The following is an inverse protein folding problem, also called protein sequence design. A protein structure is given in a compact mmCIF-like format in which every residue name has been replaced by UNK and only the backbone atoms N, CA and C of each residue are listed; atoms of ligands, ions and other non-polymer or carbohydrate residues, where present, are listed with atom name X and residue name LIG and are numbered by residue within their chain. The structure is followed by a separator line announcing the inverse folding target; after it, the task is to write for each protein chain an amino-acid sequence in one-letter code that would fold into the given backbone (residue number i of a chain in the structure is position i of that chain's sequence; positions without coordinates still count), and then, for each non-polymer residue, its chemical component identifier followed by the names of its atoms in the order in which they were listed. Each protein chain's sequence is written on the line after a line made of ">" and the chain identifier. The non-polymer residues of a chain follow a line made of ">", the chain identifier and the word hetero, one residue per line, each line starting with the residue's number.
data_IF_583831215371
#
_entry.id   IF_583831215371
#
_cell.length_a   1.000
_cell.length_b   1.000
_cell.length_c   1.000
_cell.angle_alpha   90.00
_cell.angle_beta   90.00
_cell.angle_gamma   90.00
#
_symmetry.space_group_name_H-M   'P 1'
#
loop_
_entity.id
_entity.type
_entity.pdbx_description
1 polymer ?
#
# COMPACT_ATOMS: atom_id res chain seq x y z
N UNK A 1 -7.61 3.36 0.52
CA UNK A 1 -8.27 5.17 -0.99
C UNK A 1 -7.64 4.71 -1.94
N UNK A 2 -8.35 4.71 -3.52
CA UNK A 2 -7.63 5.02 -4.55
C UNK A 2 -6.51 5.11 -4.83
N UNK A 3 -6.23 6.19 -4.26
CA UNK A 3 -5.18 7.52 -4.18
C UNK A 3 -4.20 7.15 -3.69
N UNK A 4 -4.01 6.21 -2.58
CA UNK A 4 -3.19 5.29 -1.86
C UNK A 4 -2.68 4.47 -2.80
N UNK A 5 -3.67 3.65 -3.68
CA UNK A 5 -2.98 2.30 -4.64
C UNK A 5 -2.25 3.20 -5.86
N UNK A 6 -3.13 4.10 -6.39
CA UNK A 6 -1.82 5.19 -7.56
C UNK A 6 -0.56 5.35 -7.07
N UNK A 7 -0.63 6.12 -5.71
CA UNK A 7 0.89 6.27 -5.04
C UNK A 7 1.49 5.23 -5.74
N UNK A 8 1.55 3.83 -4.84
CA UNK A 8 1.89 2.86 -4.56
C UNK A 8 2.40 2.83 -6.05
N UNK A 9 1.43 2.17 -7.23
CA UNK A 9 1.74 2.36 -8.72
C UNK A 9 2.54 3.01 -8.96
N UNK A 10 2.86 4.02 -9.33
CA UNK A 10 3.32 5.15 -9.65
C UNK A 10 5.00 4.82 -8.99
N UNK A 11 5.25 4.71 -7.56
CA UNK A 11 6.67 4.44 -7.40
C UNK A 11 6.92 2.92 -7.64
N UNK A 12 5.87 1.89 -7.98
CA UNK A 12 6.41 0.69 -8.19
C UNK A 12 7.09 0.81 -10.11
N UNK A 13 6.47 1.27 -10.35
CA UNK A 13 6.47 0.98 -11.84
C UNK A 13 7.20 2.60 -12.56
N UNK A 14 7.58 3.58 -11.57
CA UNK A 14 8.49 4.43 -12.09
C UNK A 14 7.25 5.48 -12.96
N UNK A 15 6.35 5.66 -12.59
CA UNK A 15 4.83 6.33 -13.45
C UNK A 15 4.61 7.56 -12.89
N UNK A 16 5.01 8.90 -13.76
CA UNK A 16 4.49 10.43 -13.67
C UNK A 16 2.98 10.17 -13.47
N UNK A 17 2.04 11.50 -13.20
CA UNK A 17 0.72 11.09 -12.61
C UNK A 17 -0.62 11.05 -14.29
N UNK A 18 0.46 11.94 -15.07
CA UNK A 18 0.30 11.82 -16.68
C UNK A 18 0.25 10.72 -17.15
N UNK A 19 1.42 9.89 -16.95
CA UNK A 19 1.51 8.67 -17.45
C UNK A 19 0.53 7.94 -16.81
N UNK A 20 0.02 7.44 -15.64
CA UNK A 20 -1.14 7.12 -14.65
C UNK A 20 -2.65 7.14 -15.25
N UNK A 21 -2.52 8.51 -16.03
CA UNK A 21 -3.73 8.67 -16.45
C UNK A 21 -3.97 8.02 -18.30
N UNK A 22 -3.23 8.36 -18.79
CA UNK A 22 -2.90 7.28 -19.93
C UNK A 22 -2.67 5.79 -19.64
N UNK A 23 -2.35 5.33 -18.71
CA UNK A 23 -2.70 3.70 -18.90
C UNK A 23 -3.92 3.72 -18.30
N UNK A 24 -4.67 4.27 -17.33
CA UNK A 24 -6.11 4.12 -17.14
C UNK A 24 -7.15 5.04 -18.30
N UNK A 25 -6.63 5.37 -19.08
CA UNK A 25 -7.06 6.16 -20.44
C UNK A 25 -8.11 6.83 -20.00
N UNK A 26 -7.76 8.21 -18.83
CA UNK A 26 -8.62 9.17 -18.14
C UNK A 26 -7.90 10.53 -18.64
N UNK A 27 -8.57 11.23 -17.92
CA UNK A 27 -8.32 12.27 -18.14
C UNK A 27 -7.32 12.71 -16.33
N UNK A 28 -6.38 13.73 -16.21
CA UNK A 28 -5.89 14.22 -15.16
C UNK A 28 -6.75 14.09 -13.87
N UNK A 29 -8.31 15.37 -14.43
CA UNK A 29 -9.17 15.51 -13.18
C UNK A 29 -9.99 14.47 -12.95
N UNK A 30 -10.20 13.19 -13.64
CA UNK A 30 -10.68 12.43 -13.51
C UNK A 30 -9.73 11.18 -12.68
N UNK A 31 -8.78 11.25 -13.42
CA UNK A 31 -8.00 10.30 -12.12
C UNK A 31 -7.92 10.87 -10.68
N UNK A 32 -7.79 12.19 -10.54
CA UNK A 32 -7.81 12.58 -9.44
C UNK A 32 -9.13 12.78 -8.60
N UNK A 33 -10.37 12.46 -9.07
CA UNK A 33 -11.35 11.66 -8.69
C UNK A 33 -11.20 10.47 -8.38
N UNK A 34 -10.91 9.89 -9.11
CA UNK A 34 -10.50 8.09 -9.17
C UNK A 34 -10.19 7.96 -7.66
N UNK A 35 -8.76 9.17 -7.12
CA UNK A 35 -8.11 9.08 -6.10
C UNK A 35 -9.21 8.92 -5.05
N UNK A 36 -10.40 9.67 -4.96
CA UNK A 36 -11.00 9.55 -3.64
C UNK A 36 -11.99 8.64 -3.82
N UNK A 37 -12.05 7.57 -4.67
CA UNK A 37 -12.86 6.71 -4.24
C UNK A 37 -12.39 5.48 -3.53
N UNK A 38 -13.02 4.50 -2.75
CA UNK A 38 -12.80 3.54 -2.05
C UNK A 38 -11.84 2.59 -3.04
N UNK A 39 -10.75 1.92 -1.95
CA UNK A 39 -10.18 0.31 -3.10
C UNK A 39 -11.58 -0.32 -2.81
N UNK A 40 -11.31 -1.00 -4.17
CA UNK A 40 -12.50 -2.03 -4.21
C UNK A 40 -11.94 -3.55 -3.54
N UNK A 41 -12.14 -4.30 -2.78
CA UNK A 41 -12.31 -5.16 -2.44
C UNK A 41 -13.35 -6.42 -1.82
N UNK A 42 -12.82 -7.60 -1.65
CA UNK A 42 -13.58 -8.84 -0.78
C UNK A 42 -14.17 -9.67 -2.09
N UNK A 43 -15.46 -9.87 -1.63
CA UNK A 43 -16.50 -10.77 -2.70
C UNK A 43 -16.98 -9.80 -3.45
N UNK A 44 -17.41 -8.18 -3.37
CA UNK A 44 -17.92 -7.28 -4.24
C UNK A 44 -16.95 -6.86 -4.90
N UNK A 45 -15.84 -7.10 -5.11
CA UNK A 45 -14.77 -6.72 -5.62
C UNK A 45 -15.06 -6.23 -6.92
N UNK A 46 -15.53 -7.01 -7.85
CA UNK A 46 -16.11 -6.97 -9.19
C UNK A 46 -16.91 -6.27 -9.65
N UNK A 47 -17.63 -5.74 -8.58
CA UNK A 47 -19.31 -5.24 -8.92
C UNK A 47 -18.56 -3.38 -8.48
N UNK A 48 -17.60 -3.47 -7.58
CA UNK A 48 -17.52 -2.22 -6.93
C UNK A 48 -16.58 -1.64 -8.51
N UNK A 49 -15.38 -2.74 -8.84
CA UNK A 49 -14.78 -2.17 -10.17
C UNK A 49 -15.72 -1.59 -11.17
N UNK A 50 -16.92 -2.13 -11.09
CA UNK A 50 -17.47 -1.88 -12.67
C UNK A 50 -18.30 -0.67 -12.35
N UNK A 51 -18.82 -0.29 -11.21
CA UNK A 51 -19.46 0.83 -10.32
C UNK A 51 -19.02 1.98 -11.03
N UNK A 52 -17.20 1.92 -10.25
CA UNK A 52 -16.15 3.17 -10.73
C UNK A 52 -15.99 3.12 -12.09
N UNK A 53 -15.84 2.32 -12.78
CA UNK A 53 -15.58 2.40 -13.64
C UNK A 53 -16.52 3.01 -14.63
N UNK A 54 -18.03 2.35 -14.54
CA UNK A 54 -18.97 3.08 -14.88
C UNK A 54 -18.99 4.31 -14.82
N UNK A 55 -19.15 5.26 -13.69
CA UNK A 55 -19.18 6.24 -13.54
C UNK A 55 -17.88 7.56 -13.84
N UNK A 56 -17.14 6.74 -14.26
CA UNK A 56 -16.13 7.67 -14.26
C UNK A 56 -15.65 7.61 -15.83
N UNK A 57 -16.00 6.47 -16.79
CA UNK A 57 -15.72 5.95 -17.62
C UNK A 57 -14.34 5.43 -18.41
N UNK A 58 -13.87 4.76 -17.52
CA UNK A 58 -12.80 3.95 -17.33
C UNK A 58 -12.62 2.38 -17.66
N UNK A 59 -11.65 1.96 -18.34
CA UNK A 59 -11.96 0.95 -18.57
C UNK A 59 -11.30 -0.37 -17.46
N UNK A 60 -12.37 -1.09 -17.42
CA UNK A 60 -12.45 -1.90 -16.26
C UNK A 60 -10.74 -2.91 -16.19
N UNK A 61 -10.39 -3.46 -17.13
CA UNK A 61 -9.27 -3.74 -17.38
C UNK A 61 -8.07 -2.78 -16.82
N UNK A 62 -7.55 -1.72 -17.07
CA UNK A 62 -6.30 -1.03 -17.24
C UNK A 62 -6.90 -0.66 -15.38
N UNK A 63 -8.21 -0.25 -15.01
CA UNK A 63 -7.88 -0.49 -13.18
C UNK A 63 -8.15 -1.92 -12.30
N UNK A 64 -8.20 -2.64 -13.07
CA UNK A 64 -8.05 -4.06 -12.27
C UNK A 64 -6.63 -4.42 -12.56
N UNK A 65 -5.69 -3.89 -13.68
CA UNK A 65 -4.58 -4.26 -13.86
C UNK A 65 -3.37 -3.34 -12.51
N UNK A 66 -3.87 -2.08 -12.29
CA UNK A 66 -3.11 -1.50 -11.33
C UNK A 66 -3.51 -2.16 -10.25
N UNK A 67 -4.75 -2.25 -9.66
CA UNK A 67 -4.97 -2.84 -8.34
C UNK A 67 -4.45 -4.34 -8.25
N UNK A 68 -4.21 -4.80 -9.15
CA UNK A 68 -3.41 -5.85 -8.95
C UNK A 68 -1.89 -6.06 -9.13
N UNK A 69 -1.52 -5.37 -9.27
CA UNK A 69 0.15 -4.75 -9.75
C UNK A 69 0.52 -4.47 -8.11
N UNK A 70 -0.18 -3.60 -7.75
CA UNK A 70 0.02 -2.93 -6.00
C UNK A 70 -0.24 -3.92 -4.77
N UNK A 71 -1.14 -5.22 -5.34
CA UNK A 71 -1.93 -6.30 -4.41
C UNK A 71 -0.74 -7.12 -4.19
N UNK A 72 -0.02 -7.86 -5.39
CA UNK A 72 0.88 -8.48 -5.72
C UNK A 72 2.39 -8.07 -4.79
N UNK A 73 2.84 -6.86 -5.12
CA UNK A 73 3.75 -6.38 -4.52
C UNK A 73 3.62 -6.02 -3.20
N UNK A 74 2.08 -5.84 -2.23
CA UNK A 74 1.54 -5.52 -0.72
C UNK A 74 2.38 -7.23 -0.36
N UNK A 75 1.75 -8.28 -1.06
CA UNK A 75 1.81 -9.61 -0.52
C UNK A 75 3.00 -10.19 -0.26
N UNK A 76 4.18 -9.71 -1.65
CA UNK A 76 6.08 -10.08 -1.53
C UNK A 76 6.16 -9.47 -0.38
N UNK A 77 5.93 -8.30 0.42
CA UNK A 77 6.26 -7.49 1.38
C UNK A 77 6.16 -7.85 2.44
N UNK A 78 4.91 -7.76 2.67
CA UNK A 78 4.09 -8.99 3.82
C UNK A 78 5.10 -10.39 4.36
N UNK A 79 5.27 -11.07 3.06
CA UNK A 79 6.13 -12.38 3.09
C UNK A 79 7.39 -12.20 3.45
N UNK A 80 8.11 -11.20 2.99
CA UNK A 80 10.08 -10.80 3.46
C UNK A 80 9.38 -10.25 5.35
N UNK A 81 8.34 -10.03 5.24
CA UNK A 81 8.53 -8.95 6.97
C UNK A 81 8.41 -9.89 8.10
N UNK A 82 7.88 -11.39 8.07
CA UNK A 82 7.25 -12.35 8.57
C UNK A 82 8.58 -13.24 8.66
N UNK A 83 9.86 -13.40 8.06
CA UNK A 83 10.74 -14.12 7.80
C UNK A 83 11.76 -13.17 9.22
N UNK A 84 11.72 -11.79 9.45
CA UNK A 84 12.38 -11.44 10.44
C UNK A 84 11.58 -11.34 11.59
N UNK A 85 11.25 -12.40 12.11
CA UNK A 85 10.57 -13.45 13.24
C UNK A 85 11.80 -13.91 13.99
N UNK A 86 12.94 -13.23 13.95
CA UNK A 86 14.22 -14.50 14.57
C UNK A 86 15.76 -13.01 15.19
N UNK A 87 14.93 -13.02 16.32
CA UNK A 87 16.06 -12.25 17.54
C UNK A 87 15.83 -10.40 17.12
N UNK A 88 14.77 -10.27 18.25
CA UNK A 88 15.02 -9.17 18.97
C UNK A 88 16.07 -9.81 19.86
N UNK A 89 17.05 -9.71 20.06
CA UNK A 89 18.10 -9.36 20.81
C UNK A 89 18.01 -8.78 22.21
N UNK A 90 17.29 -9.13 22.74
CA UNK A 90 17.09 -8.53 24.08
C UNK A 90 18.34 -8.28 24.68
N UNK A 91 19.24 -7.45 24.55
CA UNK A 91 20.58 -7.03 25.36
C UNK A 91 19.86 -6.57 26.80
N UNK A 92 19.65 -7.27 27.66
CA UNK A 92 19.42 -6.99 29.12
C UNK A 92 20.70 -6.05 29.36
N UNK A 93 20.68 -4.90 30.22
CA UNK A 93 21.72 -4.33 30.77
C UNK A 93 22.17 -4.94 31.75
N UNK A 94 23.79 -5.29 32.15
CA UNK A 94 24.04 -5.94 33.26
C UNK A 94 25.35 -4.58 33.17
N UNK A 95 24.88 -4.02 34.29
CA UNK A 95 25.90 -2.96 35.18
C UNK A 95 25.45 -2.96 36.47
N UNK A 96 25.60 -3.48 37.61
CA UNK A 96 27.05 -3.39 38.55
C UNK A 96 26.71 -2.18 39.07
N UNK A 97 26.55 -1.78 39.99
CA UNK A 97 27.08 -2.05 41.37
C UNK A 97 26.15 -1.31 42.67
N UNK A 98 25.81 -2.09 43.53
CA UNK A 98 24.91 -2.05 44.84
C UNK A 98 26.21 -1.04 45.45
N UNK A 99 26.17 0.64 45.63
CA UNK A 99 26.54 1.87 46.95
C UNK A 99 24.72 1.63 47.63
N UNK A 100 25.69 1.02 49.05
CA UNK A 100 24.56 1.02 50.10
C UNK A 100 25.95 1.02 51.45
N UNK A 101 26.55 1.89 51.43
CA UNK A 101 27.15 2.18 53.02
C UNK A 101 26.38 1.80 54.17
N UNK A 102 26.50 1.18 55.44
CA UNK A 102 25.55 1.12 56.42
C UNK A 102 26.95 2.00 56.92
N UNK A 103 26.18 3.18 57.55
CA UNK A 103 26.56 4.02 59.07
C UNK A 103 25.82 3.30 59.79
N UNK A 104 25.99 3.69 61.30
CA UNK A 104 26.94 4.60 62.23
C UNK A 104 27.94 3.90 62.32
#
# INVERSE_FOLDING_TARGET
>A
MLGHVFGMYQSLEDRSNEQLAVDLACSPETLNLLALCIRPEGEAFLDQVKDICRRFEVKPSALVTVLRRVEVMEALEEDSSNESGMRTLQIAARDRSRNREPKP
#
